data_IF_216620804577
#
_entry.id   IF_216620804577
#
_cell.length_a   1.000
_cell.length_b   1.000
_cell.length_c   1.000
_cell.angle_alpha   90.00
_cell.angle_beta   90.00
_cell.angle_gamma   90.00
#
_symmetry.space_group_name_H-M   'P 1'
#
loop_
_entity.id
_entity.type
_entity.pdbx_description
1 polymer ?
#
# COMPACT_ATOMS: atom_id res chain seq x y z
N UNK A 1 12.36 15.65 6.65
CA UNK A 1 11.77 15.38 8.31
C UNK A 1 11.80 14.69 8.50
N UNK A 2 12.44 14.50 9.41
CA UNK A 2 12.98 13.31 10.44
C UNK A 2 11.90 13.07 11.47
N UNK A 3 12.17 11.93 12.38
CA UNK A 3 11.28 10.87 13.18
C UNK A 3 11.19 11.58 14.67
N UNK A 4 11.86 12.64 14.63
CA UNK A 4 11.83 13.93 16.09
C UNK A 4 10.71 14.78 15.68
N UNK A 5 10.76 15.05 14.46
CA UNK A 5 9.78 16.48 14.37
C UNK A 5 8.29 15.84 13.76
N UNK A 6 8.05 14.44 13.13
CA UNK A 6 6.93 13.51 13.08
C UNK A 6 6.42 13.76 14.79
N UNK A 7 7.26 12.84 15.76
CA UNK A 7 6.67 13.68 17.12
C UNK A 7 6.38 14.20 17.67
N UNK A 8 6.80 15.38 17.28
CA UNK A 8 6.76 16.96 18.08
C UNK A 8 4.72 17.48 17.19
N UNK A 9 5.08 17.06 15.94
CA UNK A 9 3.90 17.53 14.91
C UNK A 9 2.25 16.43 14.99
N UNK A 10 2.94 14.94 15.32
CA UNK A 10 1.95 14.54 15.25
C UNK A 10 1.64 13.42 16.66
N UNK A 11 -0.04 13.78 17.64
CA UNK A 11 0.10 12.52 18.62
C UNK A 11 -0.11 10.78 18.47
N UNK A 12 -0.14 11.04 17.17
CA UNK A 12 0.07 9.14 16.80
C UNK A 12 1.33 8.82 17.20
N UNK A 13 2.36 9.84 16.57
CA UNK A 13 4.55 8.77 17.19
C UNK A 13 4.38 9.40 18.50
N UNK A 14 3.98 9.86 19.63
CA UNK A 14 4.18 9.88 20.90
C UNK A 14 3.64 8.84 21.37
N UNK A 15 2.60 7.71 20.88
CA UNK A 15 2.31 6.33 21.55
C UNK A 15 3.73 5.17 21.62
N UNK A 16 3.80 4.82 22.86
CA UNK A 16 5.42 4.03 23.09
C UNK A 16 5.02 2.71 22.22
N UNK A 17 6.67 2.07 21.90
CA UNK A 17 6.41 0.91 21.48
C UNK A 17 5.95 -0.25 22.31
N UNK A 18 5.19 -1.24 21.52
CA UNK A 18 4.56 -2.58 21.92
C UNK A 18 5.38 -3.78 21.77
N UNK A 19 6.67 -3.70 21.74
CA UNK A 19 7.44 -4.43 21.24
C UNK A 19 7.76 -5.29 22.95
N UNK A 20 7.25 -6.11 23.04
CA UNK A 20 7.80 -7.10 24.24
C UNK A 20 9.01 -7.92 23.90
N UNK A 21 9.91 -7.29 25.20
CA UNK A 21 11.38 -7.23 25.33
C UNK A 21 11.76 -8.76 26.12
N UNK A 22 11.28 -10.10 25.92
CA UNK A 22 11.79 -11.68 26.32
C UNK A 22 12.93 -11.30 27.14
N UNK A 23 13.82 -10.97 27.45
CA UNK A 23 14.79 -10.99 28.10
C UNK A 23 14.63 -10.39 28.97
N UNK A 24 13.99 -9.06 29.01
CA UNK A 24 13.89 -8.02 30.08
C UNK A 24 12.58 -8.33 30.81
N UNK A 25 11.81 -8.98 30.88
CA UNK A 25 10.24 -9.21 30.83
C UNK A 25 9.81 -8.08 31.08
N UNK A 26 9.72 -7.26 29.83
CA UNK A 26 8.96 -5.96 29.35
C UNK A 26 8.35 -5.33 28.04
N UNK A 27 7.48 -4.61 28.17
CA UNK A 27 7.56 -3.50 26.87
C UNK A 27 8.60 -2.72 26.84
N UNK A 28 9.06 -2.55 25.48
CA UNK A 28 10.21 -1.77 24.90
C UNK A 28 10.07 0.42 25.35
N UNK A 29 8.85 0.61 25.13
CA UNK A 29 8.18 1.88 25.53
C UNK A 29 8.96 3.14 24.85
N UNK A 30 9.80 2.78 23.98
CA UNK A 30 10.51 4.00 23.39
C UNK A 30 9.57 4.56 22.42
N UNK A 31 10.37 5.78 22.50
CA UNK A 31 9.32 7.30 21.24
C UNK A 31 10.30 7.74 20.59
N UNK A 32 10.22 8.35 18.91
CA UNK A 32 8.94 7.94 18.73
C UNK A 32 8.74 6.68 18.16
N UNK A 33 7.14 6.71 17.60
CA UNK A 33 6.90 5.36 16.57
C UNK A 33 6.42 5.52 15.60
N UNK A 34 6.05 3.92 15.14
CA UNK A 34 5.28 4.12 13.28
C UNK A 34 4.21 2.97 13.99
N UNK A 35 2.46 2.92 13.42
CA UNK A 35 2.27 2.05 13.15
C UNK A 35 2.68 1.23 12.42
N UNK A 36 2.10 0.00 12.63
CA UNK A 36 2.36 -1.20 11.84
C UNK A 36 1.11 -2.28 12.29
N UNK A 37 0.40 -3.11 11.71
CA UNK A 37 -0.80 -4.61 11.75
C UNK A 37 0.08 -5.01 13.40
N UNK A 38 1.36 -4.96 13.41
CA UNK A 38 1.68 -5.72 14.94
C UNK A 38 1.60 -4.78 16.26
N UNK A 39 1.61 -3.26 15.78
CA UNK A 39 1.00 -2.26 16.83
C UNK A 39 2.38 -1.09 16.25
N UNK A 40 2.10 -0.63 17.74
CA UNK A 40 3.24 0.26 17.51
C UNK A 40 4.59 0.17 18.02
N UNK A 41 5.43 0.69 17.13
CA UNK A 41 7.00 0.15 17.14
C UNK A 41 8.41 1.48 16.60
N UNK A 42 8.81 1.48 17.71
CA UNK A 42 10.24 2.02 17.41
C UNK A 42 11.05 1.67 15.73
N UNK A 43 12.32 2.55 15.87
CA UNK A 43 13.28 2.29 14.85
C UNK A 43 13.77 1.07 15.17
N UNK A 44 14.30 0.47 16.25
CA UNK A 44 14.96 -0.37 16.65
C UNK A 44 14.01 -2.01 17.00
N UNK A 45 12.58 -2.08 16.78
CA UNK A 45 11.79 -2.72 16.35
C UNK A 45 10.79 -3.03 14.98
N UNK A 46 10.91 -2.00 14.16
CA UNK A 46 10.04 -2.24 13.22
C UNK A 46 10.70 -3.43 12.47
N UNK A 47 9.78 -3.92 11.81
CA UNK A 47 9.80 -5.35 10.35
C UNK A 47 11.12 -5.50 9.90
N UNK A 48 11.66 -4.02 9.19
CA UNK A 48 12.35 -4.26 8.59
C UNK A 48 14.03 -4.37 9.58
N UNK A 49 13.56 -2.86 10.45
CA UNK A 49 15.11 -3.63 11.89
C UNK A 49 15.16 -5.15 12.13
N UNK A 50 14.42 -5.53 12.44
CA UNK A 50 13.88 -7.27 12.73
C UNK A 50 14.73 -7.98 11.92
N UNK A 51 14.48 -7.74 10.33
CA UNK A 51 15.24 -8.06 9.58
C UNK A 51 16.72 -7.57 8.58
N UNK A 52 16.99 -6.81 9.53
CA UNK A 52 18.20 -6.48 9.37
C UNK A 52 18.39 -5.57 7.93
N UNK A 53 16.96 -5.12 7.64
CA UNK A 53 16.97 -4.03 6.43
C UNK A 53 16.79 -2.90 6.58
N UNK A 54 17.07 -1.59 5.61
CA UNK A 54 16.95 -0.16 6.04
C UNK A 54 15.53 0.22 6.15
N UNK A 55 15.26 0.65 7.01
CA UNK A 55 13.97 1.37 7.17
C UNK A 55 13.23 1.97 5.80
N UNK A 56 12.40 2.03 5.67
CA UNK A 56 11.12 2.70 4.74
C UNK A 56 11.24 4.07 5.07
N UNK A 57 11.84 5.20 4.08
CA UNK A 57 11.21 6.50 4.33
C UNK A 57 9.64 6.51 5.15
N UNK A 58 10.03 7.87 5.63
CA UNK A 58 8.23 7.84 6.32
C UNK A 58 7.09 8.22 5.65
N UNK A 59 6.33 7.69 5.53
CA UNK A 59 5.00 7.56 4.27
C UNK A 59 4.54 6.46 3.57
N UNK A 60 2.92 6.67 3.82
CA UNK A 60 2.27 5.54 3.07
C UNK A 60 2.08 5.73 1.57
N UNK A 61 3.03 4.58 0.81
CA UNK A 61 3.13 5.25 -0.80
C UNK A 61 1.90 4.09 -1.38
N UNK A 62 0.63 4.45 -1.22
CA UNK A 62 -0.57 3.46 -1.52
C UNK A 62 -0.64 3.75 -3.15
N UNK A 63 -0.81 1.96 -3.86
CA UNK A 63 -1.11 2.58 -5.16
C UNK A 63 -1.75 3.96 -5.65
N UNK A 64 -1.50 4.01 -6.97
CA UNK A 64 -2.32 5.85 -7.31
C UNK A 64 -2.89 6.62 -6.38
N UNK A 65 -2.07 6.40 -5.00
CA UNK A 65 -1.62 7.87 -3.83
C UNK A 65 -0.39 7.83 -3.21
N UNK A 66 0.26 9.41 -3.48
CA UNK A 66 1.21 9.42 -2.78
C UNK A 66 1.08 10.30 -1.09
N UNK A 67 1.26 9.43 -0.49
CA UNK A 67 1.43 9.96 1.13
C UNK A 67 2.75 10.15 1.70
N UNK A 68 3.79 10.30 1.03
CA UNK A 68 5.05 10.28 1.62
C UNK A 68 5.50 11.70 1.11
N UNK A 69 4.94 12.71 1.04
CA UNK A 69 4.88 13.94 1.05
C UNK A 69 6.29 14.24 0.30
N UNK A 70 7.01 13.62 -0.91
CA UNK A 70 7.94 13.77 -1.71
C UNK A 70 7.01 14.34 -3.24
N UNK A 71 7.18 15.03 -3.86
CA UNK A 71 6.38 15.42 -4.81
C UNK A 71 7.08 15.28 -6.22
N UNK A 72 7.42 14.35 -6.31
CA UNK A 72 8.49 13.20 -7.38
C UNK A 72 8.37 11.47 -6.99
N UNK A 73 7.29 11.05 -6.35
CA UNK A 73 7.51 9.50 -5.89
C UNK A 73 7.08 9.06 -7.08
N UNK A 74 8.29 7.80 -7.90
CA UNK A 74 8.19 7.04 -9.00
C UNK A 74 6.54 5.96 -8.81
N UNK A 75 6.05 6.05 -7.32
CA UNK A 75 4.78 5.32 -7.23
C UNK A 75 3.61 5.79 -8.27
N UNK A 76 3.61 7.45 -8.50
CA UNK A 76 3.16 7.96 -9.63
C UNK A 76 3.09 7.73 -11.13
N UNK A 77 4.40 7.31 -11.39
CA UNK A 77 4.96 6.95 -12.36
C UNK A 77 4.64 5.61 -12.70
N UNK A 78 4.71 4.43 -11.86
CA UNK A 78 4.40 3.16 -12.30
C UNK A 78 2.22 3.08 -11.65
N UNK A 79 2.24 3.93 -11.32
CA UNK A 79 0.39 4.27 -11.36
C UNK A 79 -0.12 5.26 -11.65
N UNK A 80 0.51 5.54 -13.32
CA UNK A 80 -0.34 6.28 -14.11
C UNK A 80 -1.77 6.92 -13.61
N UNK A 81 -2.04 8.27 -13.52
CA UNK A 81 -3.48 8.38 -13.26
C UNK A 81 -4.87 7.55 -14.16
N UNK A 82 -4.07 7.14 -15.62
CA UNK A 82 -4.26 6.38 -16.66
C UNK A 82 -4.79 4.63 -16.27
N UNK A 83 -3.75 4.45 -15.13
CA UNK A 83 -4.46 3.06 -14.29
C UNK A 83 -5.54 3.05 -13.11
N UNK A 84 -5.80 4.03 -12.99
CA UNK A 84 -7.19 4.44 -12.23
C UNK A 84 -8.52 3.42 -12.53
N UNK A 85 -8.88 3.41 -12.37
CA UNK A 85 -10.74 2.27 -13.36
C UNK A 85 -11.13 3.85 -13.83
N UNK A 86 -11.49 4.50 -13.23
CA UNK A 86 -12.09 6.05 -13.72
C UNK A 86 -11.20 6.15 -15.09
N UNK A 87 -10.09 6.94 -15.28
CA UNK A 87 -9.34 7.42 -16.27
C UNK A 87 -8.52 6.33 -17.38
N UNK A 88 -8.71 5.01 -17.21
CA UNK A 88 -8.20 4.07 -18.02
C UNK A 88 -9.02 3.99 -19.12
N UNK A 89 -8.83 4.03 -20.29
CA UNK A 89 -9.36 4.27 -21.68
C UNK A 89 -9.46 2.92 -22.24
N UNK A 90 -9.00 2.30 -20.96
CA UNK A 90 -9.26 0.87 -21.17
C UNK A 90 -9.49 -0.20 -20.01
N UNK A 91 -10.20 0.07 -19.19
CA UNK A 91 -10.85 0.01 -17.80
C UNK A 91 -12.45 -0.89 -18.51
N UNK A 92 -12.82 -0.21 -19.61
CA UNK A 92 -13.80 -1.38 -20.08
C UNK A 92 -13.62 -2.51 -21.18
N UNK A 93 -12.05 -2.23 -21.76
CA UNK A 93 -11.53 -3.65 -22.03
C UNK A 93 -11.38 -4.46 -21.06
N UNK A 94 -10.96 -3.71 -19.96
CA UNK A 94 -11.19 -4.69 -17.83
C UNK A 94 -12.49 -5.27 -17.84
N UNK A 95 -12.67 -6.39 -18.86
CA UNK A 95 -13.33 -7.45 -18.08
C UNK A 95 -13.72 -8.77 -19.95
N UNK A 96 -13.45 -8.43 -21.08
CA UNK A 96 -14.21 -9.08 -22.48
C UNK A 96 -13.23 -10.22 -22.01
N UNK A 97 -12.02 -10.31 -21.64
CA UNK A 97 -11.17 -11.85 -21.55
C UNK A 97 -11.38 -12.43 -20.13
N UNK A 98 -11.91 -11.21 -19.25
CA UNK A 98 -11.85 -12.76 -17.91
C UNK A 98 -13.77 -12.77 -18.29
N UNK A 99 -14.50 -12.09 -18.95
CA UNK A 99 -16.13 -12.83 -18.70
C UNK A 99 -16.05 -13.96 -20.18
N UNK A 100 -15.06 -13.57 -21.13
CA UNK A 100 -14.82 -14.74 -22.15
C UNK A 100 -14.30 -15.81 -21.88
N UNK A 101 -13.45 -15.73 -20.79
CA UNK A 101 -12.79 -16.69 -20.17
C UNK A 101 -13.28 -17.52 -18.41
N UNK A 102 -14.76 -16.96 -18.36
CA UNK A 102 -15.60 -17.59 -17.41
C UNK A 102 -14.86 -17.30 -15.92
N UNK A 103 -13.81 -16.32 -15.66
CA UNK A 103 -13.67 -15.86 -14.54
C UNK A 103 -14.19 -14.66 -13.82
N UNK A 104 -15.47 -14.66 -14.79
CA UNK A 104 -15.92 -13.76 -14.16
C UNK A 104 -17.71 -13.73 -14.88
N UNK A 105 -17.84 -13.49 -13.22
CA UNK A 105 -19.77 -13.91 -13.85
C UNK A 105 -20.55 -12.38 -14.67
N UNK A 106 -21.18 -12.95 -15.62
CA UNK A 106 -21.73 -12.18 -16.75
C UNK A 106 -23.09 -12.99 -17.19
N UNK A 107 -24.08 -12.09 -17.75
CA UNK A 107 -25.48 -12.19 -18.31
C UNK A 107 -24.84 -13.41 -19.74
N UNK A 108 -25.63 -13.93 -20.22
CA UNK A 108 -25.15 -15.08 -21.56
C UNK A 108 -24.94 -14.44 -22.99
N UNK A 109 -25.89 -13.01 -22.62
CA UNK A 109 -25.75 -12.12 -23.73
C UNK A 109 -23.96 -11.62 -23.82
N UNK A 110 -23.88 -10.98 -22.81
CA UNK A 110 -22.37 -10.13 -22.03
C UNK A 110 -21.53 -11.33 -22.39
N UNK A 111 -21.49 -12.67 -22.20
CA UNK A 111 -20.46 -13.61 -22.64
C UNK A 111 -20.32 -13.58 -23.87
N UNK A 112 -21.43 -13.71 -25.06
CA UNK A 112 -21.32 -13.98 -26.48
C UNK A 112 -20.34 -12.69 -27.06
N UNK A 113 -21.36 -11.68 -26.28
CA UNK A 113 -20.37 -10.14 -27.18
C UNK A 113 -19.01 -10.30 -26.52
N UNK A 114 -18.44 -10.91 -25.36
CA UNK A 114 -17.15 -10.55 -25.40
C UNK A 114 -16.12 -11.55 -26.33
N UNK A 115 -16.60 -12.64 -26.29
CA UNK A 115 -15.94 -14.04 -27.06
C UNK A 115 -15.88 -13.09 -28.28
N UNK A 116 -16.68 -12.88 -29.11
CA UNK A 116 -17.10 -12.15 -30.46
C UNK A 116 -15.80 -11.21 -30.61
N UNK A 117 -15.87 -10.28 -29.54
CA UNK A 117 -14.78 -9.09 -29.56
C UNK A 117 -13.32 -9.39 -29.37
N UNK A 118 -12.82 -10.68 -29.24
CA UNK A 118 -11.99 -11.22 -28.73
C UNK A 118 -11.02 -11.89 -30.16
N UNK A 119 -12.51 -12.23 -30.80
CA UNK A 119 -12.05 -13.24 -32.13
C UNK A 119 -11.49 -12.43 -33.16
N UNK A 120 -11.62 -11.00 -33.17
CA UNK A 120 -11.32 -10.06 -34.64
C UNK A 120 -10.59 -9.47 -34.87
N UNK A 121 -9.25 -10.01 -34.44
CA UNK A 121 -7.86 -9.36 -34.72
C UNK A 121 -6.78 -10.68 -35.37
#
# INVERSE_FOLDING_TARGET
>A
MDDQELARLHPRYRTPCEQWLRAEGRYCGQIPTRRYDQGYKCRQHTPSALEGKPEPPPGYCAPGRCYCGRGTCPAFETYRQADTYADNPYAWQVDAEAIASGKRRSSPTAYASARASLTKT
#
